data_IF_325801034932
#
_entry.id   IF_325801034932
#
_cell.length_a   1.000
_cell.length_b   1.000
_cell.length_c   1.000
_cell.angle_alpha   90.00
_cell.angle_beta   90.00
_cell.angle_gamma   90.00
#
_symmetry.space_group_name_H-M   'P 1'
#
loop_
_entity.id
_entity.type
_entity.pdbx_description
1 polymer ?
#
# COMPACT_ATOMS: atom_id res chain seq x y z
N UNK A 1 -5.29 -6.76 -66.28
CA UNK A 1 -5.23 -5.87 -64.82
C UNK A 1 -6.29 -6.20 -63.65
N UNK A 2 -7.58 -6.88 -64.04
CA UNK A 2 -8.16 -7.53 -62.67
C UNK A 2 -7.10 -8.12 -61.55
N UNK A 3 -6.45 -9.20 -62.29
CA UNK A 3 -5.63 -10.28 -61.32
C UNK A 3 -4.14 -9.70 -60.63
N UNK A 4 -4.24 -8.40 -60.70
CA UNK A 4 -3.26 -7.66 -60.10
C UNK A 4 -3.62 -6.48 -59.26
N UNK A 5 -4.86 -5.64 -58.98
CA UNK A 5 -5.35 -5.18 -58.47
C UNK A 5 -6.18 -6.27 -56.87
N UNK A 6 -6.45 -7.50 -57.39
CA UNK A 6 -6.53 -8.30 -56.53
C UNK A 6 -5.80 -9.10 -55.48
N UNK A 7 -4.68 -9.29 -56.00
CA UNK A 7 -3.37 -9.34 -55.38
C UNK A 7 -3.04 -8.08 -54.49
N UNK A 8 -3.00 -6.72 -55.10
CA UNK A 8 -2.91 -5.68 -54.14
C UNK A 8 -3.93 -5.66 -52.97
N UNK A 9 -5.18 -5.77 -53.35
CA UNK A 9 -5.98 -5.73 -52.32
C UNK A 9 -5.90 -7.05 -50.88
N UNK A 10 -5.16 -8.36 -51.44
CA UNK A 10 -5.02 -9.41 -50.28
C UNK A 10 -3.80 -8.89 -49.58
N UNK A 11 -2.79 -8.00 -50.32
CA UNK A 11 -1.69 -7.74 -49.23
C UNK A 11 -2.33 -6.12 -48.36
N UNK A 12 -3.29 -5.36 -48.82
CA UNK A 12 -2.92 -4.77 -48.20
C UNK A 12 -4.30 -5.32 -46.81
N UNK A 13 -5.25 -6.24 -47.59
CA UNK A 13 -6.14 -6.75 -46.09
C UNK A 13 -5.12 -7.39 -45.18
N UNK A 14 -4.27 -8.01 -45.60
CA UNK A 14 -3.20 -9.15 -44.78
C UNK A 14 -1.93 -8.05 -43.88
N UNK A 15 -2.07 -6.94 -44.45
CA UNK A 15 -1.49 -6.07 -43.76
C UNK A 15 -2.08 -5.16 -42.70
N UNK A 16 -3.30 -4.77 -42.85
CA UNK A 16 -4.47 -4.33 -41.84
C UNK A 16 -4.27 -5.31 -41.08
N UNK A 17 -4.33 -6.40 -41.05
CA UNK A 17 -4.30 -7.46 -39.97
C UNK A 17 -3.40 -7.50 -39.70
N UNK A 18 -1.98 -7.76 -40.09
CA UNK A 18 -0.77 -7.93 -38.94
C UNK A 18 -1.11 -6.37 -38.12
N UNK A 19 -1.04 -5.46 -38.51
CA UNK A 19 -1.39 -3.67 -37.93
C UNK A 19 -2.17 -3.78 -36.62
N UNK A 20 -3.69 -4.79 -37.26
CA UNK A 20 -4.42 -4.67 -36.18
C UNK A 20 -4.36 -5.89 -35.06
N UNK A 21 -3.69 -6.77 -35.40
CA UNK A 21 -3.08 -7.89 -34.37
C UNK A 21 -2.31 -6.90 -32.91
N UNK A 22 -1.44 -6.52 -33.79
CA UNK A 22 -0.29 -5.55 -33.27
C UNK A 22 -0.81 -4.86 -32.60
N UNK A 23 -1.39 -3.95 -32.79
CA UNK A 23 -2.18 -2.58 -32.25
C UNK A 23 -3.21 -3.51 -30.63
N UNK A 24 -3.49 -4.51 -31.31
CA UNK A 24 -4.46 -5.32 -30.10
C UNK A 24 -3.70 -5.75 -29.25
N UNK A 25 -2.48 -6.07 -29.23
CA UNK A 25 -1.15 -7.11 -28.67
C UNK A 25 -0.35 -5.84 -27.94
N UNK A 26 -0.17 -4.98 -28.30
CA UNK A 26 0.27 -3.87 -27.86
C UNK A 26 -0.48 -3.20 -26.55
N UNK A 27 -1.80 -2.78 -27.35
CA UNK A 27 -3.02 -2.34 -25.97
C UNK A 27 -2.95 -3.47 -24.97
N UNK A 28 -2.89 -4.60 -25.32
CA UNK A 28 -3.32 -5.56 -24.30
C UNK A 28 -1.83 -5.61 -22.93
N UNK A 29 -0.39 -5.60 -23.76
CA UNK A 29 0.74 -5.27 -23.09
C UNK A 29 0.43 -4.04 -22.41
N UNK A 30 0.15 -2.97 -22.65
CA UNK A 30 0.04 -1.76 -22.01
C UNK A 30 -0.71 -1.80 -20.95
N UNK A 31 -2.13 -1.94 -21.08
CA UNK A 31 -2.48 -2.60 -19.99
C UNK A 31 -2.39 -3.71 -18.92
N UNK A 32 -1.48 -4.45 -19.48
CA UNK A 32 -0.62 -5.18 -17.95
C UNK A 32 -0.01 -4.56 -17.83
N UNK A 33 0.74 -3.63 -18.05
CA UNK A 33 2.09 -3.38 -17.61
C UNK A 33 1.46 -1.90 -16.57
N UNK A 34 0.86 -0.86 -16.94
CA UNK A 34 -0.68 -0.45 -16.08
C UNK A 34 -0.68 -0.81 -14.64
N UNK A 35 -0.89 -1.93 -15.02
CA UNK A 35 -1.82 -2.87 -13.67
C UNK A 35 -0.23 -3.52 -12.63
N UNK A 36 0.58 -3.68 -13.45
CA UNK A 36 1.56 -4.20 -12.43
C UNK A 36 1.95 -3.35 -11.49
N UNK A 37 2.25 -4.40 -10.16
CA UNK A 37 1.97 -3.63 -9.17
C UNK A 37 3.35 -2.34 -8.99
N UNK A 38 4.45 -2.81 -9.77
CA UNK A 38 5.91 -1.81 -9.49
C UNK A 38 5.32 -0.53 -10.33
N UNK A 39 4.17 -0.51 -11.45
CA UNK A 39 3.68 0.74 -12.20
C UNK A 39 2.55 1.34 -11.44
N UNK A 40 2.06 0.79 -10.78
CA UNK A 40 0.64 1.41 -9.51
C UNK A 40 1.70 2.05 -8.49
N UNK A 41 2.75 1.66 -7.90
CA UNK A 41 3.66 2.51 -6.95
C UNK A 41 4.51 3.70 -7.69
N UNK A 42 4.99 3.08 -9.24
CA UNK A 42 5.55 4.56 -9.65
C UNK A 42 4.62 5.76 -10.03
N UNK A 43 3.27 5.06 -10.21
CA UNK A 43 2.20 5.97 -10.28
C UNK A 43 1.75 7.45 -9.00
N UNK A 44 1.73 6.42 -7.92
CA UNK A 44 1.69 6.38 -6.46
C UNK A 44 2.22 7.71 -5.90
N UNK A 45 3.37 7.37 -6.24
CA UNK A 45 4.68 8.20 -5.67
C UNK A 45 5.28 9.36 -6.62
N UNK A 46 4.40 9.08 -7.75
CA UNK A 46 4.85 10.12 -9.00
C UNK A 46 6.36 10.13 -9.43
N UNK A 47 6.89 8.71 -9.08
CA UNK A 47 8.38 9.00 -9.67
C UNK A 47 8.52 8.83 -11.04
N UNK A 48 9.29 9.73 -11.76
CA UNK A 48 9.75 10.70 -13.31
C UNK A 48 8.56 11.58 -13.36
N UNK A 49 7.86 12.11 -12.29
CA UNK A 49 6.82 13.35 -12.55
C UNK A 49 7.59 14.53 -11.95
N UNK A 50 6.92 15.93 -11.97
CA UNK A 50 7.05 16.60 -11.69
C UNK A 50 6.45 16.95 -10.32
N UNK A 51 6.94 17.47 -8.87
CA UNK A 51 5.51 17.83 -7.98
C UNK A 51 5.44 19.65 -8.44
N UNK A 52 4.22 20.11 -7.81
CA UNK A 52 4.08 21.40 -7.94
C UNK A 52 5.16 22.60 -7.09
N UNK A 53 5.28 23.61 -7.45
CA UNK A 53 6.26 24.11 -6.78
C UNK A 53 5.77 24.37 -4.92
N UNK A 54 6.75 24.56 -4.66
CA UNK A 54 6.95 24.99 -3.17
C UNK A 54 6.33 26.32 -2.51
N UNK A 55 5.73 26.79 -2.86
CA UNK A 55 5.36 28.04 -2.62
C UNK A 55 3.53 28.59 -2.56
N UNK A 56 3.35 30.10 -1.79
CA UNK A 56 2.09 30.00 -1.64
C UNK A 56 1.53 30.40 -2.63
N UNK A 57 1.66 30.41 -3.44
CA UNK A 57 0.56 30.61 -5.00
C UNK A 57 0.29 28.61 -5.26
N UNK A 58 0.78 27.77 -5.31
CA UNK A 58 0.80 26.64 -5.43
C UNK A 58 -0.02 25.65 -4.06
N UNK A 59 0.06 26.44 -3.42
CA UNK A 59 -0.39 25.63 -1.98
C UNK A 59 -2.26 25.39 -2.11
N UNK A 60 -2.97 25.88 -2.62
CA UNK A 60 -3.98 25.15 -3.34
C UNK A 60 -4.11 24.22 -4.05
N UNK A 61 -3.51 23.64 -5.01
CA UNK A 61 -2.94 22.47 -5.40
C UNK A 61 -2.48 21.66 -4.60
N UNK A 62 -1.23 21.56 -3.71
CA UNK A 62 -0.75 20.97 -2.81
C UNK A 62 -2.49 20.46 -1.86
N UNK A 63 -2.76 21.25 -1.28
CA UNK A 63 -4.52 21.02 -0.44
C UNK A 63 -5.22 20.11 -1.25
N UNK A 64 -5.54 20.03 -2.16
CA UNK A 64 -6.32 19.78 -3.67
C UNK A 64 -5.78 18.37 -3.28
N UNK A 65 -4.41 18.01 -3.74
CA UNK A 65 -3.63 16.68 -3.82
C UNK A 65 -3.42 15.90 -2.53
N UNK A 66 -3.67 16.31 -1.02
CA UNK A 66 -3.66 15.76 0.01
C UNK A 66 -4.83 15.07 0.28
N UNK A 67 -6.26 16.15 0.10
CA UNK A 67 -7.80 15.63 -0.14
C UNK A 67 -7.62 14.59 -1.13
N UNK A 68 -7.35 14.51 -1.97
CA UNK A 68 -7.04 13.05 -3.04
C UNK A 68 -6.50 11.78 -2.40
N UNK A 69 -5.08 12.33 -2.04
CA UNK A 69 -4.44 11.50 -1.41
C UNK A 69 -4.97 10.61 0.07
N UNK A 70 -5.54 11.07 0.73
CA UNK A 70 -6.31 11.01 1.81
C UNK A 70 -7.61 10.12 1.54
N UNK A 71 -8.36 10.60 0.24
CA UNK A 71 -9.07 9.77 -0.23
C UNK A 71 -8.74 8.46 -0.84
N UNK A 72 -8.08 7.81 -1.58
CA UNK A 72 -7.68 6.91 -2.30
C UNK A 72 -6.66 6.13 -0.89
N UNK A 73 -5.96 6.50 -0.04
CA UNK A 73 -5.60 6.03 0.79
C UNK A 73 -6.54 5.65 1.64
N UNK A 74 -8.13 5.52 2.44
CA UNK A 74 -9.09 5.33 2.64
C UNK A 74 -9.73 4.21 1.90
N UNK A 75 -9.77 4.44 0.81
CA UNK A 75 -10.35 3.65 -0.22
C UNK A 75 -9.15 2.37 -0.87
N UNK A 76 -8.02 2.09 -0.28
CA UNK A 76 -6.86 1.09 0.05
C UNK A 76 -7.57 0.57 1.24
N UNK A 77 -7.68 0.92 1.97
CA UNK A 77 -7.94 0.82 3.89
C UNK A 77 -9.08 -0.07 3.19
N UNK A 78 -10.09 0.24 2.79
CA UNK A 78 -11.58 0.03 2.38
C UNK A 78 -11.26 -1.47 1.81
N UNK A 79 -10.50 -1.52 0.66
CA UNK A 79 -10.53 -2.92 0.51
C UNK A 79 -9.39 -3.89 0.53
N UNK A 80 -8.51 -3.70 1.76
CA UNK A 80 -7.84 -4.52 2.61
C UNK A 80 -8.94 -4.53 3.79
N UNK A 81 -9.77 -3.99 4.12
CA UNK A 81 -10.59 -4.79 5.18
C UNK A 81 -11.65 -5.76 4.51
N UNK A 82 -12.06 -4.97 3.79
CA UNK A 82 -13.17 -6.15 2.71
C UNK A 82 -12.37 -7.29 2.27
N UNK A 83 -11.44 -7.04 1.90
CA UNK A 83 -10.99 -8.31 1.56
C UNK A 83 -10.46 -9.36 2.74
N UNK A 84 -10.05 -8.91 3.64
CA UNK A 84 -10.52 -9.99 4.38
C UNK A 84 -10.64 -10.40 5.93
N UNK A 85 -11.80 -9.09 5.87
CA UNK A 85 -14.01 -9.78 6.23
C UNK A 85 -13.69 -10.73 5.32
N UNK A 86 -14.20 -10.55 4.51
CA UNK A 86 -14.68 -11.17 3.33
C UNK A 86 -14.29 -12.80 3.37
N UNK A 87 -12.89 -12.86 3.36
CA UNK A 87 -12.02 -14.58 3.69
C UNK A 87 -12.63 -15.30 4.73
N UNK A 88 -12.66 -13.97 5.85
CA UNK A 88 -12.91 -14.36 6.94
C UNK A 88 -14.34 -15.13 7.32
N UNK A 89 -15.21 -14.23 6.84
CA UNK A 89 -16.78 -14.17 6.98
C UNK A 89 -17.27 -16.13 5.96
N UNK A 90 -15.98 -16.31 4.93
CA UNK A 90 -16.35 -17.32 4.59
C UNK A 90 -15.75 -18.32 4.85
N UNK A 91 -14.92 -18.44 5.63
CA UNK A 91 -14.55 -19.33 6.51
C UNK A 91 -15.51 -19.96 7.90
N UNK A 92 -15.65 -18.90 8.31
CA UNK A 92 -16.90 -18.76 9.31
C UNK A 92 -17.73 -19.66 9.09
N UNK A 93 -18.77 -19.13 7.76
CA UNK A 93 -19.31 -19.84 7.35
C UNK A 93 -19.41 -21.34 6.72
N UNK A 94 -18.85 -21.67 6.52
CA UNK A 94 -18.07 -23.51 6.17
C UNK A 94 -17.87 -24.50 7.44
N UNK A 95 -17.67 -23.34 8.52
CA UNK A 95 -17.11 -23.94 10.14
C UNK A 95 -18.46 -24.13 10.50
N UNK A 96 -19.11 -22.96 10.89
CA UNK A 96 -20.44 -23.48 11.10
C UNK A 96 -21.31 -24.45 10.32
N UNK A 97 -21.15 -25.18 9.13
CA UNK A 97 -21.81 -25.87 8.71
C UNK A 97 -21.22 -27.12 9.00
N UNK A 98 -19.27 -27.14 8.65
CA UNK A 98 -19.07 -28.14 8.83
C UNK A 98 -17.58 -28.14 10.90
N UNK A 99 -18.57 -28.04 11.59
CA UNK A 99 -17.88 -27.57 12.77
C UNK A 99 -16.42 -28.33 12.93
N UNK A 100 -15.21 -28.14 13.16
CA UNK A 100 -13.76 -28.47 13.50
C UNK A 100 -14.19 -28.56 15.41
N UNK A 101 -13.12 -29.98 15.39
CA UNK A 101 -12.77 -30.46 16.24
C UNK A 101 -11.31 -29.60 17.45
N UNK A 102 -11.92 -28.51 17.93
CA UNK A 102 -11.35 -27.22 19.01
C UNK A 102 -10.53 -27.92 19.90
N UNK A 103 -9.56 -28.09 19.61
CA UNK A 103 -8.68 -28.36 21.24
C UNK A 103 -7.65 -27.40 21.49
N UNK A 104 -7.94 -26.12 21.88
CA UNK A 104 -8.31 -25.03 22.02
C UNK A 104 -7.07 -24.26 20.95
N UNK A 105 -7.46 -24.52 19.60
CA UNK A 105 -6.70 -23.94 18.53
C UNK A 105 -7.95 -23.42 17.47
N UNK A 106 -8.42 -22.82 18.10
CA UNK A 106 -9.69 -22.28 17.50
C UNK A 106 -10.09 -20.67 17.82
N UNK A 107 -11.16 -19.84 17.31
CA UNK A 107 -11.14 -18.72 17.87
C UNK A 107 -12.58 -18.83 18.66
N UNK A 108 -13.07 -18.03 18.89
CA UNK A 108 -14.57 -18.17 19.94
C UNK A 108 -15.64 -18.37 19.43
N UNK A 109 -15.87 -18.40 18.03
CA UNK A 109 -16.86 -18.96 17.13
C UNK A 109 -16.34 -20.31 16.13
N UNK A 110 -15.27 -21.36 16.94
CA UNK A 110 -14.72 -22.15 16.01
C UNK A 110 -14.36 -22.14 14.87
N UNK A 111 -13.88 -21.44 14.46
CA UNK A 111 -12.79 -21.03 13.14
C UNK A 111 -11.43 -21.65 13.60
N UNK A 112 -10.72 -22.28 13.35
CA UNK A 112 -9.37 -22.74 13.52
C UNK A 112 -8.62 -21.94 13.16
N UNK A 113 -7.37 -21.50 14.43
CA UNK A 113 -6.60 -20.69 14.29
C UNK A 113 -5.62 -20.58 13.22
N UNK A 114 -5.04 -21.44 12.56
CA UNK A 114 -4.47 -21.82 11.36
C UNK A 114 -4.40 -21.42 10.06
N UNK A 115 -6.35 -21.28 9.90
CA UNK A 115 -7.00 -21.00 8.84
C UNK A 115 -7.09 -19.50 8.93
N UNK A 116 -7.23 -18.85 9.93
CA UNK A 116 -6.99 -16.87 10.65
C UNK A 116 -5.69 -16.83 10.11
N UNK A 117 -4.43 -17.51 10.30
CA UNK A 117 -3.23 -17.29 10.09
C UNK A 117 -3.13 -17.12 8.74
N UNK A 118 -4.13 -18.10 7.65
CA UNK A 118 -3.48 -17.88 6.15
C UNK A 118 -4.41 -16.84 5.68
N UNK A 119 -5.81 -16.28 6.26
CA UNK A 119 -5.97 -15.21 5.97
C UNK A 119 -4.86 -13.89 6.25
N UNK A 120 -4.60 -13.76 7.57
CA UNK A 120 -3.09 -12.97 7.69
C UNK A 120 -2.37 -13.32 6.52
N UNK A 121 -1.63 -14.09 6.67
CA UNK A 121 -0.20 -14.17 5.39
C UNK A 121 -0.84 -13.43 4.05
N UNK A 122 -1.91 -14.03 3.46
CA UNK A 122 -2.98 -13.72 2.17
C UNK A 122 -2.69 -11.78 2.13
N UNK A 123 -3.24 -10.99 3.23
CA UNK A 123 -3.34 -9.85 3.56
C UNK A 123 -1.38 -9.33 3.21
N UNK A 124 -1.06 -10.26 4.30
CA UNK A 124 0.52 -9.65 4.12
C UNK A 124 1.21 -9.45 2.98
N UNK A 125 0.98 -10.71 1.62
CA UNK A 125 1.44 -11.01 0.71
C UNK A 125 0.41 -10.47 -0.53
N UNK A 126 -0.47 -9.52 -0.07
CA UNK A 126 -1.16 -8.39 -1.05
C UNK A 126 -0.77 -7.60 -1.77
N UNK A 127 -0.70 -7.61 -2.96
CA UNK A 127 -0.60 -6.20 -3.29
C UNK A 127 -0.89 -4.78 -2.57
N UNK A 128 -2.19 -4.80 -2.47
CA UNK A 128 -3.13 -3.52 -1.39
C UNK A 128 -2.01 -3.43 -0.40
N UNK A 129 -1.25 -4.18 0.68
CA UNK A 129 -0.71 -3.65 1.61
C UNK A 129 0.81 -2.65 1.02
N UNK A 130 1.35 -2.42 -0.24
CA UNK A 130 2.49 -2.22 -1.05
C UNK A 130 1.77 -1.20 -1.56
N UNK A 131 0.30 -0.88 -1.62
CA UNK A 131 -0.11 0.24 -2.25
C UNK A 131 -0.33 1.24 -1.57
N UNK A 132 -0.88 0.81 0.35
CA UNK A 132 -1.14 1.54 1.16
C UNK A 132 -0.07 2.00 1.82
N UNK A 133 1.30 1.36 1.57
CA UNK A 133 2.61 1.98 2.18
C UNK A 133 2.74 3.32 0.86
N UNK A 134 2.72 2.86 -0.53
CA UNK A 134 3.15 3.66 -1.24
C UNK A 134 2.02 5.41 -1.17
N UNK A 135 0.67 4.70 -1.16
CA UNK A 135 -0.27 5.92 -0.94
C UNK A 135 0.43 6.59 0.61
N UNK A 136 0.51 5.97 1.61
CA UNK A 136 0.74 6.51 2.96
C UNK A 136 1.94 7.70 2.63
N UNK A 137 3.04 7.14 2.01
CA UNK A 137 4.33 8.16 1.52
C UNK A 137 4.17 9.10 0.84
N UNK A 138 2.88 9.12 0.09
CA UNK A 138 2.41 10.12 -0.56
C UNK A 138 1.73 11.18 0.09
N UNK A 139 1.20 11.08 0.72
CA UNK A 139 0.18 11.86 1.96
C UNK A 139 1.37 12.38 2.93
N UNK A 140 2.37 11.78 3.50
CA UNK A 140 3.22 12.10 4.51
C UNK A 140 3.82 13.42 3.71
N UNK A 141 4.24 13.07 2.27
CA UNK A 141 5.44 13.75 1.87
C UNK A 141 4.47 15.47 1.41
N UNK A 142 3.06 15.14 0.77
CA UNK A 142 2.22 16.18 0.44
C UNK A 142 1.78 17.07 1.37
N UNK A 143 1.41 16.44 2.93
CA UNK A 143 1.68 17.33 4.29
C UNK A 143 2.93 18.12 4.41
N UNK A 144 3.83 17.46 4.29
CA UNK A 144 5.54 17.88 4.43
C UNK A 144 5.35 19.44 3.79
N UNK A 145 5.59 19.15 2.44
CA UNK A 145 4.97 20.43 1.94
C UNK A 145 4.32 21.61 2.25
N UNK A 146 2.75 20.97 2.37
CA UNK A 146 1.84 22.07 3.06
C UNK A 146 2.09 22.72 4.08
N UNK A 147 2.24 22.14 5.11
CA UNK A 147 2.96 22.74 6.35
C UNK A 147 4.41 23.71 6.03
N UNK A 148 5.30 22.97 5.46
CA UNK A 148 6.46 24.25 4.92
C UNK A 148 5.69 25.80 4.37
N UNK A 149 5.29 25.31 3.56
CA UNK A 149 4.70 26.38 2.72
C UNK A 149 4.00 27.77 3.55
N UNK A 150 3.16 26.67 4.84
CA UNK A 150 2.47 27.39 5.51
C UNK A 150 3.03 27.88 7.12
N UNK A 151 4.73 27.67 6.75
CA UNK A 151 5.85 27.97 7.84
C UNK A 151 5.12 27.78 9.29
N UNK A 152 4.78 26.20 9.41
CA UNK A 152 4.37 26.01 11.09
C UNK A 152 5.48 25.04 11.24
N UNK A 153 6.03 25.70 12.85
CA UNK A 153 6.49 26.11 13.19
C UNK A 153 7.09 24.96 14.29
N UNK A 154 6.15 23.89 14.10
CA UNK A 154 6.50 22.38 15.24
C UNK A 154 7.01 21.16 14.51
N UNK A 155 6.05 20.63 13.73
CA UNK A 155 5.85 19.40 13.02
C UNK A 155 5.88 19.44 11.83
N UNK A 156 6.68 18.77 10.44
CA UNK A 156 6.54 18.82 9.14
C UNK A 156 5.07 18.07 8.95
N UNK A 157 4.61 16.82 9.60
CA UNK A 157 4.20 16.21 9.46
C UNK A 157 3.27 15.59 11.02
N UNK A 158 1.87 14.95 10.81
CA UNK A 158 1.32 14.44 12.31
C UNK A 158 2.51 13.79 13.03
N UNK A 159 2.49 13.93 14.08
CA UNK A 159 3.39 12.56 14.93
C UNK A 159 2.87 11.34 14.71
N UNK A 160 1.93 10.91 14.99
CA UNK A 160 1.05 9.02 14.58
C UNK A 160 1.79 8.49 12.90
N UNK A 161 2.30 9.89 12.49
CA UNK A 161 3.06 9.53 11.35
C UNK A 161 4.66 9.32 11.33
N UNK A 162 5.11 9.76 12.62
CA UNK A 162 6.56 9.60 12.37
C UNK A 162 7.11 8.00 12.45
N UNK A 163 6.13 7.34 13.51
CA UNK A 163 6.50 5.68 13.44
C UNK A 163 6.58 5.14 11.95
N UNK A 164 5.22 5.23 11.45
CA UNK A 164 5.08 4.65 9.97
C UNK A 164 6.75 4.70 8.64
N UNK A 165 7.17 6.24 8.90
CA UNK A 165 8.15 6.54 8.12
C UNK A 165 9.23 6.63 8.77
N UNK A 166 9.65 6.49 9.89
CA UNK A 166 10.72 5.95 10.86
C UNK A 166 11.31 4.35 10.59
N UNK A 167 9.98 3.56 11.10
CA UNK A 167 9.75 1.88 10.75
C UNK A 167 10.42 2.06 9.00
N UNK A 168 9.66 2.75 7.80
CA UNK A 168 9.97 2.38 6.69
C UNK A 168 11.90 2.35 6.49
N UNK A 169 12.17 3.72 7.07
CA UNK A 169 13.31 3.74 6.90
C UNK A 169 14.53 3.16 7.34
N UNK A 170 14.46 2.47 8.33
CA UNK A 170 15.65 1.84 8.83
C UNK A 170 15.44 0.14 9.37
N UNK A 171 13.90 -0.29 8.65
CA UNK A 171 13.86 -1.55 9.01
C UNK A 171 13.09 -2.41 7.16
N UNK A 172 12.71 -1.35 6.68
CA UNK A 172 12.03 -1.35 5.61
C UNK A 172 10.96 -2.35 5.27
N UNK A 173 9.85 -2.18 6.64
CA UNK A 173 8.96 -2.84 6.95
C UNK A 173 7.37 -1.94 7.04
N UNK A 174 6.85 -2.78 6.54
CA UNK A 174 5.21 -1.65 6.43
C UNK A 174 4.79 -2.20 7.54
N UNK A 175 4.17 -0.85 8.36
CA UNK A 175 3.12 -1.52 9.47
C UNK A 175 1.91 -1.07 8.82
N UNK A 176 0.76 -1.85 9.50
CA UNK A 176 -0.32 -1.48 9.22
C UNK A 176 -1.23 -2.56 10.37
N UNK A 177 -2.09 -1.15 10.93
CA UNK A 177 -2.68 -1.59 12.26
C UNK A 177 -4.69 -1.59 12.36
N UNK A 178 -5.63 -2.13 12.17
CA UNK A 178 -6.86 -1.98 11.74
C UNK A 178 -7.94 -2.81 12.01
N UNK A 179 -8.65 -2.10 12.89
CA UNK A 179 -9.98 -2.91 13.68
C UNK A 179 -10.90 -3.01 12.70
N UNK A 180 -10.82 -4.22 12.28
CA UNK A 180 -11.82 -4.81 11.30
C UNK A 180 -12.96 -4.68 11.80
N UNK A 181 -14.39 -4.33 11.69
CA UNK A 181 -15.81 -4.71 12.23
C UNK A 181 -17.01 -4.76 11.04
N UNK A 182 -17.59 -5.88 11.40
CA UNK A 182 -19.13 -5.91 10.42
C UNK A 182 -20.04 -6.21 10.82
N UNK A 183 -21.23 -5.96 11.17
CA UNK A 183 -22.37 -6.43 11.65
C UNK A 183 -22.82 -7.65 10.59
N UNK A 184 -22.63 -8.69 10.91
CA UNK A 184 -23.31 -9.99 10.08
C UNK A 184 -24.73 -10.61 10.51
N UNK A 185 -25.32 -10.03 9.38
CA UNK A 185 -27.19 -10.57 9.87
C UNK A 185 -27.46 -11.36 9.63
N UNK A 186 -26.54 -12.56 9.40
CA UNK A 186 -26.86 -14.24 9.62
C UNK A 186 -26.83 -14.35 11.33
N UNK A 187 -25.59 -13.98 11.93
CA UNK A 187 -25.17 -14.10 13.21
C UNK A 187 -25.80 -13.79 14.24
N UNK A 188 -26.36 -12.35 13.55
CA UNK A 188 -27.02 -11.04 14.75
C UNK A 188 -26.25 -10.75 15.73
N UNK A 189 -24.44 -10.55 15.09
CA UNK A 189 -23.59 -10.15 15.70
C UNK A 189 -22.83 -9.12 15.18
N UNK A 190 -21.73 -8.45 15.69
CA UNK A 190 -20.69 -7.76 15.13
C UNK A 190 -19.45 -8.81 15.19
N UNK A 191 -18.74 -9.45 13.94
CA UNK A 191 -17.76 -10.12 13.78
C UNK A 191 -16.49 -8.54 13.50
N UNK A 192 -15.43 -9.10 14.43
CA UNK A 192 -14.29 -8.34 14.40
C UNK A 192 -13.05 -8.67 14.28
N UNK A 193 -11.62 -8.49 13.89
CA UNK A 193 -10.76 -8.75 13.54
C UNK A 193 -9.71 -7.58 13.94
N UNK A 194 -8.68 -7.15 14.63
CA UNK A 194 -7.66 -6.80 14.54
C UNK A 194 -6.50 -7.17 13.16
N UNK A 195 -6.67 -6.38 12.31
CA UNK A 195 -5.61 -6.96 11.32
C UNK A 195 -4.11 -6.14 11.81
N UNK A 196 -3.61 -7.06 12.46
CA UNK A 196 -1.89 -6.30 12.82
C UNK A 196 -0.90 -6.62 12.18
N UNK A 197 -0.27 -5.80 11.06
CA UNK A 197 0.66 -5.97 10.49
C UNK A 197 1.67 -4.93 11.01
N UNK A 198 2.42 -5.51 12.27
CA UNK A 198 3.08 -4.54 12.96
C UNK A 198 4.48 -5.65 13.17
N UNK A 199 5.39 -4.62 14.19
CA UNK A 199 6.85 -5.14 13.97
C UNK A 199 7.06 -5.19 15.27
N UNK A 200 7.21 -6.10 16.32
CA UNK A 200 6.83 -6.40 18.08
C UNK A 200 7.57 -5.70 18.46
N UNK A 201 8.60 -5.03 18.15
CA UNK A 201 9.92 -4.54 18.91
C UNK A 201 10.12 -3.24 19.19
N UNK A 202 9.01 -2.48 18.36
CA UNK A 202 9.40 -1.03 17.90
C UNK A 202 9.49 0.06 19.19
N UNK A 203 8.92 -0.22 20.47
CA UNK A 203 9.53 0.47 22.21
C UNK A 203 10.75 0.21 22.04
N UNK A 204 11.60 -1.02 21.90
CA UNK A 204 12.77 -1.30 22.06
C UNK A 204 13.46 -0.47 21.40
N UNK A 205 13.58 0.17 19.86
CA UNK A 205 14.21 1.29 19.34
C UNK A 205 14.44 2.51 19.41
N UNK A 206 13.17 2.95 19.44
CA UNK A 206 12.98 4.14 19.57
C UNK A 206 13.61 5.22 20.52
N UNK A 207 14.70 5.81 20.22
CA UNK A 207 15.46 6.76 21.03
C UNK A 207 15.02 8.29 20.79
N UNK A 208 15.17 8.60 19.53
CA UNK A 208 14.75 9.75 18.51
C UNK A 208 13.87 9.25 17.65
N UNK A 209 13.33 10.17 16.83
CA UNK A 209 12.78 9.93 15.71
C UNK A 209 13.82 10.53 14.72
N UNK A 210 14.43 11.15 15.05
CA UNK A 210 16.21 11.63 13.60
C UNK A 210 16.80 10.41 13.81
N UNK A 211 17.54 9.60 14.59
CA UNK A 211 18.30 8.63 14.91
C UNK A 211 17.49 7.14 14.74
N UNK A 212 18.73 6.25 14.12
CA UNK A 212 18.01 4.93 14.38
C UNK A 212 18.40 4.23 15.27
N UNK A 213 17.59 3.31 15.46
CA UNK A 213 17.96 2.07 16.13
C UNK A 213 19.55 1.79 16.57
N UNK A 214 19.78 1.50 17.88
CA UNK A 214 21.41 1.34 18.04
C UNK A 214 21.38 -0.19 17.76
N UNK A 215 22.76 -0.14 16.81
CA UNK A 215 23.46 -1.65 16.23
C UNK A 215 22.84 -3.07 17.88
N UNK A 216 22.97 -2.53 18.89
CA UNK A 216 22.86 -3.19 20.37
C UNK A 216 21.77 -3.67 20.30
N UNK A 217 20.73 -3.11 20.07
CA UNK A 217 19.18 -3.08 20.22
C UNK A 217 18.62 -3.72 19.06
N UNK A 218 19.74 -4.09 18.05
CA UNK A 218 19.43 -4.76 16.81
C UNK A 218 19.38 -5.86 16.42
N UNK A 219 20.74 -6.18 17.60
CA UNK A 219 21.48 -7.07 17.78
C UNK A 219 19.97 -8.02 19.00
N UNK A 220 20.27 -7.65 19.91
CA UNK A 220 19.19 -8.14 21.15
C UNK A 220 17.36 -8.11 21.05
N UNK A 221 17.33 -7.40 19.80
CA UNK A 221 15.53 -7.51 20.13
C UNK A 221 15.24 -7.81 18.44
N UNK A 222 15.94 -8.69 17.58
CA UNK A 222 15.74 -9.12 16.22
C UNK A 222 14.52 -8.12 15.56
N UNK A 223 14.38 -7.37 14.60
CA UNK A 223 13.59 -6.90 14.08
C UNK A 223 12.33 -8.17 13.34
N UNK A 224 11.11 -8.70 13.48
CA UNK A 224 10.50 -9.41 13.09
C UNK A 224 9.22 -8.63 11.94
N UNK A 225 10.14 -8.47 10.58
CA UNK A 225 9.89 -7.94 9.66
C UNK A 225 8.43 -8.53 9.25
N UNK A 226 6.89 -8.45 9.15
CA UNK A 226 6.20 -8.88 8.48
C UNK A 226 6.02 -8.92 6.74
N UNK A 227 6.02 -7.71 6.68
CA UNK A 227 6.03 -7.14 5.23
C UNK A 227 7.36 -6.35 4.99
N UNK A 228 8.26 -6.42 4.28
CA UNK A 228 8.87 -5.41 3.44
C UNK A 228 8.46 -4.68 2.55
N UNK A 229 9.04 -3.15 2.47
CA UNK A 229 8.76 -2.37 1.01
C UNK A 229 9.42 -2.97 0.17
N UNK A 230 8.13 -2.63 -0.91
CA UNK A 230 9.06 -2.78 -2.61
C UNK A 230 10.18 -1.61 -2.75
N UNK A 231 10.97 -2.11 -3.52
CA UNK A 231 12.68 -1.65 -3.40
C UNK A 231 12.52 -0.48 -4.66
N UNK A 232 11.28 -0.04 -4.85
CA UNK A 232 11.32 0.95 -5.82
C UNK A 232 10.41 2.46 -4.82
N UNK A 233 10.56 2.32 -3.60
CA UNK A 233 10.14 3.35 -2.82
C UNK A 233 10.83 3.84 -1.77
N UNK A 234 12.52 2.96 -1.88
CA UNK A 234 13.25 3.42 -1.23
C UNK A 234 13.87 4.74 -0.94
N UNK A 235 14.19 5.01 -2.01
CA UNK A 235 14.65 6.46 -1.79
C UNK A 235 13.69 7.41 -2.34
N UNK A 236 12.83 7.04 -1.98
CA UNK A 236 11.46 8.11 -2.14
C UNK A 236 11.71 8.14 -0.36
N UNK A 237 11.22 6.85 0.04
CA UNK A 237 11.42 7.03 1.96
C UNK A 237 12.31 7.66 2.36
N UNK A 238 13.63 7.41 1.77
CA UNK A 238 15.21 8.38 2.04
C UNK A 238 15.00 9.93 1.98
N UNK A 239 14.42 10.13 0.99
CA UNK A 239 14.25 11.58 0.63
C UNK A 239 13.39 12.12 1.74
N UNK A 240 12.01 11.40 1.83
CA UNK A 240 11.11 12.10 2.72
C UNK A 240 11.54 12.16 4.14
N UNK A 241 12.52 10.82 4.34
CA UNK A 241 12.55 11.06 6.28
C UNK A 241 13.42 12.03 6.25
N UNK A 242 14.84 12.13 5.73
CA UNK A 242 15.82 13.29 5.69
C UNK A 242 14.85 14.71 5.62
N UNK A 243 13.88 14.74 4.43
CA UNK A 243 13.12 16.06 4.58
C UNK A 243 12.50 16.96 5.82
N UNK A 244 11.48 15.66 6.54
CA UNK A 244 10.76 15.68 7.52
C UNK A 244 11.55 15.68 8.88
N UNK A 245 12.90 14.92 9.30
CA UNK A 245 13.43 15.20 10.21
C UNK A 245 14.61 15.03 10.03
N UNK A 246 15.75 15.99 9.03
CA UNK A 246 16.74 16.20 9.19
C UNK A 246 17.34 17.53 8.79
N UNK A 247 16.68 17.85 7.84
CA UNK A 247 16.60 18.94 7.07
C UNK A 247 15.25 20.32 7.65
N UNK A 248 14.82 20.21 8.59
CA UNK A 248 14.36 21.02 9.18
C UNK A 248 14.28 22.16 9.36
N UNK A 249 15.58 23.10 8.48
CA UNK A 249 16.32 24.33 8.94
C UNK A 249 16.65 24.79 7.72
N UNK A 250 16.42 24.69 6.85
CA UNK A 250 16.30 26.04 5.69
C UNK A 250 14.96 27.23 5.48
#
# INVERSE_FOLDING_TARGET
>A
MKKKILVWSLIFSFFILVISNFASNASFFAKKADKSLDNQIRQKLRIGESWPVESKEYLSIWEKMHRQATKDLNDIVQKINKSYMDNYLNLLFYYIDNPYVCNQDCDNRGVPNFEIEKIYKEACESEDIQLYAAQLLKSIYIEARINKIKEVNYALIDNNEFQPLWTLKYFNAIIYYESIREWNDKLWQIVGFALDINFYTFGAYVNSWEEGPSAEDVENYPPDIKVKVNPLMLEFIDDLYNYVFLNRNI
#
